data_IF_017868425349
#
_entry.id   IF_017868425349
#
_cell.length_a   1.000
_cell.length_b   1.000
_cell.length_c   1.000
_cell.angle_alpha   90.00
_cell.angle_beta   90.00
_cell.angle_gamma   90.00
#
_symmetry.space_group_name_H-M   'P 1'
#
loop_
_entity.id
_entity.type
_entity.pdbx_description
1 polymer ?
#
# COMPACT_ATOMS: atom_id res chain seq x y z
N UNK A 1 -77.77 -4.78 -0.79
CA UNK A 1 -77.48 -3.81 -2.08
C UNK A 1 -76.53 -3.19 -2.18
N UNK A 2 -75.90 -3.13 -3.70
CA UNK A 2 -75.02 -2.11 -4.14
C UNK A 2 -74.49 -1.38 -3.31
N UNK A 3 -73.21 -0.58 -3.34
CA UNK A 3 -71.98 -0.83 -5.05
C UNK A 3 -71.22 0.51 -4.77
N UNK A 4 -70.52 0.32 -5.23
CA UNK A 4 -69.38 1.83 -5.83
C UNK A 4 -69.26 3.02 -5.17
N UNK A 5 -67.81 3.19 -4.71
CA UNK A 5 -66.83 4.27 -5.61
C UNK A 5 -67.39 5.83 -5.05
N UNK A 6 -66.08 6.53 -4.98
CA UNK A 6 -64.43 7.08 -5.64
C UNK A 6 -64.00 8.07 -4.69
N UNK A 7 -63.12 8.23 -4.60
CA UNK A 7 -61.91 9.07 -3.96
C UNK A 7 -62.60 10.06 -2.86
N UNK A 8 -61.19 10.94 -2.52
CA UNK A 8 -59.62 11.37 -3.03
C UNK A 8 -58.74 10.73 -2.59
N UNK A 9 -57.78 9.45 -3.03
CA UNK A 9 -56.44 9.93 -2.03
C UNK A 9 -55.43 10.80 -2.49
N UNK A 10 -55.87 12.23 -1.94
CA UNK A 10 -54.35 13.15 -2.06
C UNK A 10 -53.21 12.84 -1.93
N UNK A 11 -52.29 12.48 -2.84
CA UNK A 11 -50.71 12.03 -2.98
C UNK A 11 -49.89 13.33 -2.68
N UNK A 12 -50.50 13.39 -0.71
CA UNK A 12 -49.12 14.47 -0.50
C UNK A 12 -47.68 14.08 -1.03
N UNK A 13 -47.24 15.05 -1.83
CA UNK A 13 -45.74 14.97 -1.93
C UNK A 13 -45.25 15.13 -0.52
N UNK A 14 -44.40 14.42 -0.03
CA UNK A 14 -43.93 14.65 0.86
C UNK A 14 -42.82 14.62 0.72
N UNK A 15 -42.03 15.69 0.01
CA UNK A 15 -40.72 16.45 -0.55
C UNK A 15 -39.81 16.64 0.80
N UNK A 16 -39.14 15.50 1.21
CA UNK A 16 -38.21 15.56 1.80
C UNK A 16 -37.15 16.25 1.47
N UNK A 17 -36.45 17.20 1.75
CA UNK A 17 -35.60 18.02 1.64
C UNK A 17 -34.47 17.56 2.22
N UNK A 18 -33.01 17.74 1.98
CA UNK A 18 -31.60 17.54 2.30
C UNK A 18 -31.92 17.56 4.28
N UNK A 19 -32.34 19.20 4.13
CA UNK A 19 -32.20 19.92 5.49
C UNK A 19 -33.39 19.04 6.70
N UNK A 20 -34.10 18.19 5.93
CA UNK A 20 -35.11 17.45 6.84
C UNK A 20 -34.96 15.73 7.50
N UNK A 21 -33.61 15.63 6.76
CA UNK A 21 -33.24 14.49 7.30
C UNK A 21 -31.75 14.91 8.66
N UNK A 22 -31.51 15.85 8.66
CA UNK A 22 -30.65 16.67 9.67
C UNK A 22 -29.25 16.57 9.06
N UNK A 23 -29.05 15.90 7.58
CA UNK A 23 -27.95 16.18 7.18
C UNK A 23 -27.45 17.76 6.48
N UNK A 24 -27.26 18.68 7.70
CA UNK A 24 -26.83 19.66 7.41
C UNK A 24 -25.55 19.56 7.19
N UNK A 25 -25.08 19.99 5.91
CA UNK A 25 -23.40 19.51 5.31
C UNK A 25 -22.83 20.36 6.30
N UNK A 26 -22.43 19.48 6.86
CA UNK A 26 -21.15 19.75 7.63
C UNK A 26 -19.59 19.77 7.04
N UNK A 27 -19.12 21.56 6.68
CA UNK A 27 -18.05 21.20 5.91
C UNK A 27 -16.99 20.65 6.96
N UNK A 28 -16.58 19.82 6.44
CA UNK A 28 -15.08 18.76 6.49
C UNK A 28 -15.64 17.62 6.94
N UNK A 29 -16.76 16.84 6.78
CA UNK A 29 -17.20 15.46 6.86
C UNK A 29 -17.30 14.38 5.72
N UNK A 30 -17.20 14.54 5.00
CA UNK A 30 -16.99 13.59 3.73
C UNK A 30 -15.90 12.94 3.69
N UNK A 31 -15.16 12.40 4.60
CA UNK A 31 -14.34 11.17 4.46
C UNK A 31 -14.96 9.97 3.70
N UNK A 32 -14.05 9.71 2.68
CA UNK A 32 -15.53 8.53 1.67
C UNK A 32 -15.11 7.08 2.55
N UNK A 33 -16.68 6.80 2.24
CA UNK A 33 -16.46 5.08 2.93
C UNK A 33 -16.05 4.72 2.81
N UNK A 34 -14.79 4.76 1.64
CA UNK A 34 -13.54 3.88 1.57
C UNK A 34 -12.15 4.37 2.44
N UNK A 35 -12.33 5.59 2.98
CA UNK A 35 -11.33 6.13 3.95
C UNK A 35 -11.78 5.92 4.91
N UNK A 36 -12.62 5.88 5.20
CA UNK A 36 -13.82 5.41 6.98
C UNK A 36 -13.38 4.08 6.83
N UNK A 37 -13.57 3.11 6.31
CA UNK A 37 -13.33 1.70 6.08
C UNK A 37 -12.00 1.38 6.30
N UNK A 38 -10.87 1.88 5.28
CA UNK A 38 -9.47 2.03 5.72
C UNK A 38 -8.98 2.10 6.74
N UNK A 39 -9.69 3.62 7.57
CA UNK A 39 -9.25 4.00 8.88
C UNK A 39 -9.77 3.03 10.15
N UNK A 40 -10.67 2.63 9.74
CA UNK A 40 -11.32 1.55 10.76
C UNK A 40 -10.95 0.23 10.66
N UNK A 41 -10.27 -0.39 9.22
CA UNK A 41 -9.57 -2.00 9.56
C UNK A 41 -8.34 -1.37 9.48
N UNK A 42 -7.52 -0.27 9.38
CA UNK A 42 -6.24 0.11 10.06
C UNK A 42 -6.45 -0.47 11.71
N UNK A 43 -7.68 0.26 12.37
CA UNK A 43 -7.91 0.19 13.72
C UNK A 43 -8.16 -1.35 14.13
N UNK A 44 -8.62 -2.22 13.12
CA UNK A 44 -8.73 -3.51 13.22
C UNK A 44 -7.15 -4.45 12.72
N UNK A 45 -6.67 -4.36 13.48
CA UNK A 45 -5.33 -5.57 14.09
C UNK A 45 -4.81 -5.86 12.47
N UNK A 46 -4.83 -5.06 11.77
CA UNK A 46 -3.63 -5.35 10.40
C UNK A 46 -2.55 -5.73 10.65
N UNK A 47 -2.06 -7.31 10.47
CA UNK A 47 -0.95 -7.65 10.55
C UNK A 47 -0.10 -6.78 10.09
N UNK A 48 0.82 -6.75 11.34
CA UNK A 48 1.87 -6.13 11.14
C UNK A 48 3.46 -6.53 10.14
N UNK A 49 4.33 -6.00 9.57
CA UNK A 49 5.68 -6.87 9.59
C UNK A 49 6.40 -7.30 10.68
N UNK A 50 6.60 -8.90 10.73
CA UNK A 50 7.68 -9.16 11.75
C UNK A 50 8.64 -10.15 11.08
N UNK A 51 9.07 -9.24 9.81
CA UNK A 51 10.89 -9.69 9.22
C UNK A 51 10.70 -9.26 7.84
N UNK A 52 11.40 -8.26 7.22
CA UNK A 52 12.36 -7.85 6.59
C UNK A 52 13.72 -7.78 6.20
N UNK A 53 13.80 -8.96 5.32
CA UNK A 53 15.16 -9.23 5.12
C UNK A 53 16.13 -9.51 3.76
N UNK A 54 17.07 -9.33 2.93
CA UNK A 54 17.66 -9.69 2.65
C UNK A 54 17.58 -11.01 1.52
N UNK A 55 17.51 -11.49 0.36
CA UNK A 55 17.38 -12.82 -0.01
C UNK A 55 18.53 -12.74 -1.39
N UNK A 56 18.82 -11.78 -1.68
CA UNK A 56 19.97 -11.77 -3.02
C UNK A 56 21.52 -11.85 -2.27
N UNK A 57 22.51 -12.22 -2.78
CA UNK A 57 24.05 -12.19 -2.47
C UNK A 57 24.13 -10.65 -2.51
N UNK A 58 24.75 -10.10 -1.46
CA UNK A 58 25.07 -8.67 -1.55
C UNK A 58 26.86 -8.59 -1.40
N UNK A 59 27.42 -7.97 -2.41
CA UNK A 59 26.62 -6.80 -3.35
C UNK A 59 26.52 -7.69 -4.77
N UNK A 60 25.58 -7.39 -5.64
CA UNK A 60 24.99 -7.32 -6.43
C UNK A 60 25.66 -6.37 -7.33
N UNK A 61 26.57 -6.60 -8.64
CA UNK A 61 27.70 -6.42 -9.58
C UNK A 61 26.69 -6.40 -11.18
N UNK A 62 27.15 -4.91 -11.63
CA UNK A 62 26.53 -5.14 -13.00
C UNK A 62 27.41 -4.03 -14.01
N UNK A 63 27.02 -3.78 -15.08
CA UNK A 63 27.86 -2.61 -15.73
C UNK A 63 26.55 -1.09 -15.54
N UNK A 64 27.68 -0.24 -15.60
CA UNK A 64 27.11 1.21 -15.74
C UNK A 64 26.25 1.25 -16.78
N UNK A 65 24.95 2.31 -16.55
CA UNK A 65 23.53 2.25 -17.49
C UNK A 65 22.94 1.07 -17.11
N UNK A 66 23.12 -0.29 -16.76
CA UNK A 66 22.26 -1.13 -16.45
C UNK A 66 21.43 -0.94 -15.27
N UNK A 67 20.27 -1.68 -15.47
CA UNK A 67 19.17 -1.88 -13.99
C UNK A 67 19.60 -3.43 -13.10
N UNK A 68 19.83 -3.38 -12.71
CA UNK A 68 20.30 -4.35 -11.29
C UNK A 68 19.03 -4.86 -10.60
N UNK A 69 18.50 -6.11 -10.27
CA UNK A 69 17.66 -5.50 -9.44
C UNK A 69 18.23 -7.01 -7.97
N UNK A 70 17.89 -6.51 -7.10
CA UNK A 70 18.13 -7.87 -5.86
C UNK A 70 16.56 -7.90 -5.25
N UNK A 71 16.74 -8.92 -4.59
CA UNK A 71 15.70 -9.71 -4.13
C UNK A 71 15.50 -9.47 -2.66
N UNK A 72 14.08 -8.72 -1.76
CA UNK A 72 13.98 -9.05 -0.68
C UNK A 72 12.84 -9.15 -0.02
N UNK A 73 12.82 -10.10 1.10
CA UNK A 73 11.44 -10.71 1.87
C UNK A 73 11.08 -10.04 3.06
N UNK A 74 9.37 -10.02 2.58
CA UNK A 74 8.58 -9.48 3.74
C UNK A 74 7.55 -10.43 4.30
N UNK A 75 7.90 -10.38 5.75
CA UNK A 75 6.62 -11.25 6.10
C UNK A 75 5.76 -10.46 7.55
N UNK A 76 4.42 -10.78 7.33
CA UNK A 76 3.77 -10.80 8.25
C UNK A 76 3.43 -11.48 9.00
N UNK A 77 2.85 -11.01 10.41
CA UNK A 77 2.20 -12.05 11.94
C UNK A 77 1.34 -12.41 11.06
N UNK A 78 0.79 -14.09 11.39
CA UNK A 78 0.25 -14.96 10.60
C UNK A 78 -0.62 -15.43 11.89
N UNK A 79 -0.50 -14.28 13.06
CA UNK A 79 -1.44 -14.56 14.26
C UNK A 79 -2.38 -13.30 14.06
N UNK A 80 -2.49 -13.13 13.13
CA UNK A 80 -3.28 -11.78 12.96
C UNK A 80 -3.73 -11.76 11.14
N UNK A 81 -4.71 -10.95 11.12
CA UNK A 81 -5.49 -10.75 9.78
C UNK A 81 -4.54 -11.25 8.71
N UNK A 82 -4.49 -11.34 7.69
CA UNK A 82 -3.19 -11.68 6.68
C UNK A 82 -4.00 -11.55 5.22
N UNK A 83 -3.54 -11.10 4.54
CA UNK A 83 -3.74 -11.06 2.78
C UNK A 83 -2.82 -10.54 2.07
N UNK A 84 -3.05 -10.68 0.34
CA UNK A 84 -2.14 -10.13 -0.53
C UNK A 84 -2.37 -8.53 -0.30
N UNK A 85 -3.44 -8.12 -0.44
CA UNK A 85 -3.83 -6.43 -0.28
C UNK A 85 -2.86 -5.71 0.80
N UNK A 86 -2.24 -6.21 1.84
CA UNK A 86 -2.30 -5.81 3.26
C UNK A 86 -0.30 -6.01 2.93
N UNK A 87 0.21 -7.29 2.10
CA UNK A 87 1.00 -7.23 1.69
C UNK A 87 1.66 -5.94 0.50
N UNK A 88 0.73 -5.82 -0.49
CA UNK A 88 1.05 -4.61 -1.42
C UNK A 88 1.06 -3.55 -0.94
N UNK A 89 -0.35 -3.09 0.01
CA UNK A 89 -0.02 -1.79 0.81
C UNK A 89 0.97 -1.36 1.66
N UNK A 90 1.83 -2.14 2.52
CA UNK A 90 3.14 -2.74 3.59
C UNK A 90 4.21 -2.17 2.32
N UNK A 91 4.34 -2.73 0.89
CA UNK A 91 5.59 -2.67 0.07
C UNK A 91 5.38 -1.27 -0.36
N UNK A 92 4.30 -0.81 -0.37
CA UNK A 92 3.77 1.02 -1.15
C UNK A 92 4.21 1.65 0.50
N UNK A 93 4.63 0.90 1.36
CA UNK A 93 4.69 1.90 2.21
C UNK A 93 6.53 2.10 2.63
N UNK A 94 7.18 1.24 1.77
CA UNK A 94 8.50 1.11 1.97
C UNK A 94 9.20 2.49 1.33
N UNK A 95 10.27 3.24 1.93
CA UNK A 95 11.25 3.91 1.76
C UNK A 95 12.16 3.59 0.78
N UNK A 96 12.61 3.55 -0.06
CA UNK A 96 13.86 2.86 -0.71
C UNK A 96 14.85 4.86 -0.78
N UNK A 97 16.02 3.72 -0.53
CA UNK A 97 17.36 5.23 0.06
C UNK A 97 18.66 4.78 -1.30
N UNK A 98 19.04 5.15 -2.02
CA UNK A 98 20.59 5.12 -2.13
C UNK A 98 21.45 6.25 -1.05
N UNK A 99 22.40 5.25 -0.82
CA UNK A 99 23.67 6.00 -0.27
C UNK A 99 24.68 7.11 -1.01
N UNK A 100 24.32 6.94 -2.59
CA UNK A 100 24.58 8.08 -3.41
C UNK A 100 23.96 8.00 -4.66
N UNK A 101 23.08 9.48 -4.53
CA UNK A 101 21.96 8.91 -6.00
C UNK A 101 22.73 9.59 -6.74
N UNK A 102 23.91 9.90 -7.14
CA UNK A 102 24.53 10.32 -8.34
C UNK A 102 25.02 9.16 -9.11
N UNK A 103 25.39 8.01 -8.17
CA UNK A 103 26.30 7.25 -9.23
C UNK A 103 25.29 5.98 -9.26
N UNK A 104 23.84 5.57 -8.48
CA UNK A 104 22.75 5.03 -9.04
C UNK A 104 21.62 5.29 -8.22
N UNK A 105 20.47 5.21 -8.53
CA UNK A 105 18.72 5.28 -8.26
C UNK A 105 18.04 3.91 -8.17
N UNK A 106 17.37 3.91 -7.05
CA UNK A 106 16.28 2.70 -7.17
C UNK A 106 15.19 3.51 -8.26
N UNK A 107 14.99 2.97 -8.81
CA UNK A 107 13.58 3.14 -10.22
C UNK A 107 12.21 2.69 -9.85
N UNK A 108 12.24 1.87 -8.97
CA UNK A 108 11.23 1.33 -8.73
C UNK A 108 10.92 -0.42 -7.84
N UNK A 109 9.72 -0.91 -7.51
CA UNK A 109 9.93 -2.30 -7.66
C UNK A 109 8.78 -2.78 -7.55
N UNK A 110 8.89 -4.37 -7.51
CA UNK A 110 7.89 -5.12 -7.79
C UNK A 110 7.34 -6.46 -6.81
N UNK A 111 5.70 -6.54 -6.56
CA UNK A 111 6.11 -7.63 -5.54
C UNK A 111 4.88 -8.63 -6.02
N UNK A 112 6.07 -10.02 -6.14
CA UNK A 112 5.66 -11.37 -5.91
C UNK A 112 5.21 -11.97 -4.52
N UNK A 113 3.59 -12.57 -4.33
CA UNK A 113 2.78 -13.20 -2.95
C UNK A 113 3.16 -14.63 -3.33
N UNK A 114 4.15 -15.21 -2.49
CA UNK A 114 4.30 -16.67 -2.17
C UNK A 114 2.83 -16.91 -1.82
N UNK A 115 2.42 -16.37 -0.55
CA UNK A 115 0.69 -16.58 0.24
C UNK A 115 0.56 -15.44 0.63
N UNK A 116 -0.69 -15.54 1.48
CA UNK A 116 -1.45 -14.45 2.22
C UNK A 116 0.01 -13.61 3.17
N UNK A 117 0.81 -14.51 3.57
CA UNK A 117 2.01 -13.92 4.84
C UNK A 117 3.22 -13.29 3.99
N UNK A 118 4.21 -13.54 3.34
CA UNK A 118 4.82 -13.93 2.37
C UNK A 118 5.39 -13.36 1.47
N UNK A 119 5.85 -12.15 1.10
CA UNK A 119 6.01 -11.56 -0.37
C UNK A 119 7.85 -11.43 -0.48
N UNK A 120 7.89 -11.14 -2.02
CA UNK A 120 9.56 -11.93 -2.35
C UNK A 120 8.93 -9.85 -3.22
N UNK A 121 9.96 -8.79 -2.55
CA UNK A 121 10.18 -7.23 -3.07
C UNK A 121 11.31 -7.74 -4.48
N UNK A 122 11.10 -7.37 -5.76
CA UNK A 122 11.83 -7.24 -6.76
C UNK A 122 12.55 -5.89 -6.87
N UNK A 123 14.14 -5.37 -6.09
CA UNK A 123 13.84 -3.49 -6.18
C UNK A 123 14.83 -3.33 -7.41
N UNK A 124 14.38 -2.32 -8.03
CA UNK A 124 15.10 -2.26 -9.08
C UNK A 124 16.22 -0.80 -9.28
N UNK A 125 17.38 -0.75 -9.67
CA UNK A 125 18.55 -0.11 -8.99
C UNK A 125 19.18 -0.02 -10.79
N UNK A 126 19.27 1.32 -11.07
CA UNK A 126 19.77 2.40 -12.50
C UNK A 126 20.56 2.77 -12.07
N UNK A 127 21.91 2.44 -12.71
CA UNK A 127 23.39 2.42 -12.37
C UNK A 127 23.65 3.32 -13.31
N UNK A 128 23.96 5.21 -13.11
CA UNK A 128 24.56 6.43 -13.80
C UNK A 128 25.75 5.86 -13.96
N UNK A 129 26.52 5.61 -13.30
CA UNK A 129 27.57 5.74 -13.77
C UNK A 129 28.56 4.17 -12.97
N UNK A 130 29.53 4.42 -12.82
CA UNK A 130 30.58 3.43 -12.56
C UNK A 130 30.52 3.80 -10.90
N UNK A 131 30.34 2.46 -10.06
CA UNK A 131 30.70 2.83 -8.24
C UNK A 131 30.03 2.18 -8.07
N UNK A 132 30.22 2.52 -6.50
CA UNK A 132 29.82 1.53 -4.92
C UNK A 132 28.75 2.05 -4.27
N UNK A 133 27.34 1.43 -4.37
CA UNK A 133 26.40 2.31 -3.42
C UNK A 133 25.52 1.40 -2.63
N UNK A 134 25.22 1.89 -1.56
CA UNK A 134 24.14 0.75 -0.61
C UNK A 134 23.07 1.37 -1.20
N UNK A 135 22.31 0.10 -1.10
CA UNK A 135 20.22 0.64 -1.19
C UNK A 135 19.63 0.10 -0.08
N UNK A 136 19.01 0.50 0.60
CA UNK A 136 18.47 0.50 1.74
C UNK A 136 17.03 0.74 2.06
N UNK A 137 15.98 -0.13 2.05
CA UNK A 137 15.29 -0.08 2.29
C UNK A 137 14.34 -0.14 3.87
N UNK A 138 13.28 0.38 3.85
CA UNK A 138 12.79 0.97 5.27
C UNK A 138 11.37 1.13 5.62
N UNK A 139 10.63 0.22 6.04
CA UNK A 139 9.27 0.32 6.66
C UNK A 139 9.40 0.87 7.67
N UNK A 140 7.61 2.12 8.00
CA UNK A 140 7.28 2.91 8.76
C UNK A 140 7.38 2.41 10.29
N UNK A 141 7.80 0.91 10.71
CA UNK A 141 7.77 0.76 11.83
C UNK A 141 9.67 0.84 12.12
N UNK A 142 10.27 1.08 11.07
CA UNK A 142 11.70 0.88 11.51
C UNK A 142 12.54 -0.16 11.12
N UNK A 143 11.54 -1.09 10.78
CA UNK A 143 12.68 -2.28 10.32
C UNK A 143 13.32 -2.35 8.93
N UNK A 144 14.31 -2.37 8.09
CA UNK A 144 15.18 -2.49 7.11
C UNK A 144 16.06 -3.10 6.72
N UNK A 145 16.15 -3.32 5.20
CA UNK A 145 16.96 -4.21 4.59
C UNK A 145 17.99 -3.06 3.86
N UNK A 146 19.17 -3.68 3.65
CA UNK A 146 20.03 -3.08 2.84
C UNK A 146 20.87 -3.85 1.82
N UNK A 147 21.56 -3.75 0.95
CA UNK A 147 22.00 -4.30 -0.66
C UNK A 147 23.09 -3.37 -0.96
N UNK A 148 24.30 -4.04 -1.39
CA UNK A 148 25.14 -3.16 -1.85
C UNK A 148 25.00 -3.36 -3.10
N UNK A 149 25.28 -2.34 -3.71
CA UNK A 149 25.21 -2.26 -5.64
C UNK A 149 26.61 -2.10 -5.64
N UNK A 150 27.38 -2.61 -7.02
CA UNK A 150 28.70 -2.01 -7.45
C UNK A 150 28.46 -2.59 -9.54
N UNK A 151 28.40 -1.34 -9.56
CA UNK A 151 28.14 -0.92 -11.23
C UNK A 151 29.86 -0.67 -11.80
N UNK A 152 30.51 -1.55 -12.35
CA UNK A 152 31.54 -1.29 -13.33
C UNK A 152 32.02 -0.46 -14.49
#
# INVERSE_FOLDING_TARGET
VKGEAEEEYHTGYVSITKESIGLADVPGRLESLEAMVKRLAKEVHYTKPVEFKLLSTSPITGSAGATLTFIASLKLDSSEMTSKAILEEIAGDITWVSSNTTAASVTGYSIRTRDNITASLYVNVLGHKSGSVTVTGTLPNGMGVSCGVVFN
#
